data_IF_749722691692
#
_entry.id   IF_749722691692
#
_cell.length_a   1.000
_cell.length_b   1.000
_cell.length_c   1.000
_cell.angle_alpha   90.00
_cell.angle_beta   90.00
_cell.angle_gamma   90.00
#
_symmetry.space_group_name_H-M   'P 1'
#
loop_
_entity.id
_entity.type
_entity.pdbx_description
1 polymer ?
#
# COMPACT_ATOMS: atom_id res chain seq x y z
N UNK A 1 44.98 28.64 21.82
CA UNK A 1 43.66 28.82 21.37
C UNK A 1 42.61 27.85 20.75
N UNK A 2 43.10 27.72 19.11
CA UNK A 2 42.55 27.08 18.06
C UNK A 2 42.15 25.32 18.52
N UNK A 3 42.89 24.99 19.48
CA UNK A 3 42.66 23.40 19.97
C UNK A 3 41.06 23.06 20.78
N UNK A 4 41.21 23.90 21.37
CA UNK A 4 39.65 23.99 22.21
C UNK A 4 38.51 24.18 20.73
N UNK A 5 38.47 24.88 20.24
CA UNK A 5 37.26 25.11 18.97
C UNK A 5 37.68 24.38 18.36
N UNK A 6 38.60 23.36 18.00
CA UNK A 6 38.38 21.82 16.85
C UNK A 6 37.68 21.01 17.73
N UNK A 7 37.75 20.85 19.19
CA UNK A 7 37.28 19.68 19.80
C UNK A 7 35.87 19.88 20.39
N UNK A 8 35.35 21.56 20.57
CA UNK A 8 33.62 21.85 20.50
C UNK A 8 33.27 21.46 19.14
N UNK A 9 33.69 21.59 17.68
CA UNK A 9 33.34 21.22 16.29
C UNK A 9 33.44 19.84 16.18
N UNK A 10 33.99 19.35 16.43
CA UNK A 10 34.22 17.45 16.63
C UNK A 10 33.24 17.32 17.26
N UNK A 11 32.96 17.64 18.66
CA UNK A 11 31.56 17.12 19.42
C UNK A 11 30.00 17.54 19.13
N UNK A 12 30.05 18.57 18.45
CA UNK A 12 28.64 19.04 17.88
C UNK A 12 28.89 18.13 16.41
N UNK A 13 29.65 18.16 15.97
CA UNK A 13 29.63 17.10 14.60
C UNK A 13 29.16 15.36 15.05
N UNK A 14 29.53 14.52 16.09
CA UNK A 14 29.48 14.18 16.41
C UNK A 14 27.71 13.68 16.68
N UNK A 15 27.36 14.75 17.74
CA UNK A 15 25.91 14.82 18.42
C UNK A 15 24.82 15.22 17.16
N UNK A 16 25.18 16.23 16.07
CA UNK A 16 24.60 15.97 14.91
C UNK A 16 24.00 14.96 13.82
N UNK A 17 25.64 13.91 13.76
CA UNK A 17 25.45 12.48 13.42
C UNK A 17 24.63 11.71 14.32
N UNK A 18 24.43 11.67 15.28
CA UNK A 18 23.93 10.67 16.13
C UNK A 18 22.21 11.46 15.93
N UNK A 19 21.96 12.50 15.93
CA UNK A 19 20.44 12.79 15.91
C UNK A 19 19.83 12.50 14.38
N UNK A 20 20.73 12.64 13.13
CA UNK A 20 20.82 11.94 11.82
C UNK A 20 20.52 10.64 11.52
N UNK A 21 20.90 9.94 12.30
CA UNK A 21 20.77 8.59 12.11
C UNK A 21 19.52 7.99 13.04
N UNK A 22 18.92 8.85 14.05
CA UNK A 22 18.50 8.55 14.59
C UNK A 22 16.69 9.24 14.29
N UNK A 23 16.54 10.25 13.64
CA UNK A 23 15.92 10.20 12.77
C UNK A 23 15.49 9.87 11.72
N UNK A 24 16.46 9.10 10.86
CA UNK A 24 16.20 8.13 10.02
C UNK A 24 15.79 6.78 10.25
N UNK A 25 16.07 6.59 11.81
CA UNK A 25 15.53 4.96 11.80
C UNK A 25 13.75 5.00 12.37
N UNK A 26 13.77 6.43 13.49
CA UNK A 26 12.01 7.07 13.30
C UNK A 26 11.42 7.19 12.40
N UNK A 27 11.93 7.86 11.19
CA UNK A 27 11.12 8.10 9.59
C UNK A 27 10.86 6.95 8.89
N UNK A 28 11.57 6.11 9.02
CA UNK A 28 11.50 4.63 8.10
C UNK A 28 10.61 3.94 8.86
N UNK A 29 10.20 4.04 10.40
CA UNK A 29 9.36 3.48 11.09
C UNK A 29 8.00 3.91 11.16
N UNK A 30 8.17 5.35 11.01
CA UNK A 30 6.39 5.97 10.79
C UNK A 30 6.00 5.88 9.31
N UNK A 31 6.78 5.51 8.52
CA UNK A 31 6.13 5.43 7.18
C UNK A 31 6.05 3.54 7.00
N UNK A 32 6.54 2.98 7.99
CA UNK A 32 6.12 1.56 7.67
C UNK A 32 5.34 1.40 6.72
N UNK A 33 3.84 1.41 7.32
CA UNK A 33 2.23 0.72 6.57
C UNK A 33 2.63 1.28 5.50
N UNK A 34 2.46 2.18 5.24
CA UNK A 34 2.60 3.18 3.81
C UNK A 34 2.76 2.32 3.16
N UNK A 35 4.55 1.96 2.97
CA UNK A 35 5.79 0.98 2.55
C UNK A 35 4.71 -0.15 2.76
N UNK A 36 4.18 -1.03 3.19
CA UNK A 36 3.70 -2.23 3.33
C UNK A 36 2.65 -1.89 2.25
N UNK A 37 1.62 -1.55 2.47
CA UNK A 37 0.73 -1.36 1.63
C UNK A 37 0.96 -1.31 0.13
N UNK A 38 1.79 -0.01 -0.01
CA UNK A 38 2.28 -0.18 -1.87
C UNK A 38 2.71 -1.31 -2.20
N UNK A 39 3.64 -2.36 -1.49
CA UNK A 39 4.66 -3.41 -1.79
C UNK A 39 3.65 -4.77 -2.03
N UNK A 40 2.71 -4.61 -0.88
CA UNK A 40 2.14 -6.36 -0.80
C UNK A 40 0.47 -5.86 -0.95
N UNK A 41 -0.50 -5.13 0.10
CA UNK A 41 -1.73 -5.20 -0.13
C UNK A 41 -2.71 -4.23 -1.33
N UNK A 42 -1.67 -3.52 -2.12
CA UNK A 42 -1.97 -2.84 -3.01
C UNK A 42 -1.94 -3.60 -4.40
N UNK A 43 -0.88 -4.37 -4.21
CA UNK A 43 -0.48 -5.17 -5.67
C UNK A 43 -1.60 -6.57 -5.23
N UNK A 44 -2.27 -7.06 -4.29
CA UNK A 44 -3.05 -8.06 -3.88
C UNK A 44 -4.42 -7.27 -5.11
N UNK A 45 -5.11 -6.66 -4.51
CA UNK A 45 -5.68 -5.52 -4.97
C UNK A 45 -5.47 -6.06 -6.26
N UNK A 46 -4.59 -5.53 -6.86
CA UNK A 46 -4.10 -5.18 -8.99
C UNK A 46 -4.27 -6.55 -9.03
N UNK A 47 -3.99 -7.64 -8.59
CA UNK A 47 -4.46 -9.12 -9.14
C UNK A 47 -5.40 -9.33 -9.33
N UNK A 48 -6.18 -9.39 -7.76
CA UNK A 48 -7.47 -9.67 -7.82
C UNK A 48 -8.56 -9.16 -8.84
N UNK A 49 -8.12 -7.54 -9.08
CA UNK A 49 -8.54 -6.78 -10.20
C UNK A 49 -8.63 -7.54 -11.66
N UNK A 50 -7.41 -7.89 -11.83
CA UNK A 50 -7.36 -8.33 -13.16
C UNK A 50 -8.09 -9.85 -13.62
N UNK A 51 -7.61 -10.56 -12.53
CA UNK A 51 -8.39 -11.82 -12.53
C UNK A 51 -9.85 -11.66 -12.86
N UNK A 52 -10.73 -10.43 -12.00
CA UNK A 52 -12.09 -10.15 -11.73
C UNK A 52 -12.46 -9.59 -13.18
N UNK A 53 -11.77 -8.93 -14.47
CA UNK A 53 -11.76 -8.77 -15.33
C UNK A 53 -11.71 -10.00 -16.54
N UNK A 54 -10.72 -10.50 -16.40
CA UNK A 54 -10.54 -12.36 -17.08
C UNK A 54 -11.87 -12.94 -17.09
N UNK A 55 -12.22 -12.93 -15.46
CA UNK A 55 -13.55 -13.97 -15.16
C UNK A 55 -14.82 -13.46 -15.59
N UNK A 56 -15.22 -12.00 -15.81
CA UNK A 56 -15.71 -10.94 -16.62
C UNK A 56 -16.09 -11.36 -18.36
N UNK A 57 -14.93 -11.68 -18.91
CA UNK A 57 -14.54 -11.69 -19.96
C UNK A 57 -15.04 -12.93 -20.63
N UNK A 58 -14.84 -14.15 -19.92
CA UNK A 58 -15.08 -15.45 -19.35
C UNK A 58 -16.59 -15.55 -19.43
N UNK A 59 -17.29 -14.63 -18.44
CA UNK A 59 -18.76 -14.91 -18.43
C UNK A 59 -19.23 -14.85 -19.90
N UNK A 60 -18.77 -13.11 -20.09
CA UNK A 60 -19.62 -12.69 -21.17
C UNK A 60 -19.13 -13.64 -22.93
N UNK A 61 -18.37 -14.27 -22.62
CA UNK A 61 -18.06 -15.46 -23.88
C UNK A 61 -19.33 -16.33 -23.54
N UNK A 62 -19.51 -16.89 -22.17
CA UNK A 62 -20.46 -18.15 -22.01
C UNK A 62 -21.93 -17.79 -22.90
N UNK A 63 -22.49 -16.13 -22.05
CA UNK A 63 -23.30 -15.82 -22.10
C UNK A 63 -23.73 -15.75 -23.87
N UNK A 64 -22.70 -15.08 -24.40
CA UNK A 64 -23.00 -14.93 -25.94
C UNK A 64 -22.73 -16.14 -26.62
N UNK A 65 -22.52 -17.20 -26.52
CA UNK A 65 -22.56 -18.81 -26.80
C UNK A 65 -23.70 -19.35 -26.51
N UNK A 66 -24.48 -19.18 -25.09
CA UNK A 66 -25.50 -19.74 -24.97
C UNK A 66 -26.37 -18.72 -25.66
N UNK A 67 -26.40 -17.66 -26.17
CA UNK A 67 -27.23 -16.58 -26.95
C UNK A 67 -27.75 -17.45 -28.09
N UNK A 68 -26.28 -17.82 -28.83
CA UNK A 68 -26.58 -18.00 -30.42
C UNK A 68 -26.79 -20.09 -30.25
N UNK A 69 -26.46 -20.70 -29.45
CA UNK A 69 -27.09 -21.84 -29.31
C UNK A 69 -28.74 -21.76 -29.49
N UNK A 70 -29.17 -23.19 -30.69
CA UNK A 70 -30.17 -23.26 -31.35
C UNK A 70 -30.88 -24.39 -30.98
N UNK A 71 -29.80 -25.98 -30.73
CA UNK A 71 -30.35 -27.30 -30.98
C UNK A 71 -30.77 -27.24 -28.66
N UNK A 72 -31.84 -27.52 -28.67
CA UNK A 72 -32.13 -27.66 -26.93
C UNK A 72 -30.93 -28.47 -26.12
N UNK A 73 -30.19 -29.63 -26.44
CA UNK A 73 -29.08 -30.37 -25.96
C UNK A 73 -28.02 -29.57 -26.03
N UNK A 74 -27.77 -28.51 -26.54
CA UNK A 74 -26.35 -27.88 -26.62
C UNK A 74 -26.91 -26.66 -25.60
N UNK A 75 -27.80 -26.15 -25.93
CA UNK A 75 -28.51 -24.64 -24.89
C UNK A 75 -28.38 -25.07 -23.45
N UNK A 76 -28.58 -26.18 -22.92
CA UNK A 76 -28.11 -26.91 -21.30
C UNK A 76 -27.05 -27.00 -20.97
N UNK A 77 -26.29 -27.20 -22.40
CA UNK A 77 -24.81 -27.54 -21.86
C UNK A 77 -24.06 -26.58 -21.49
N UNK A 78 -24.73 -24.92 -22.75
CA UNK A 78 -23.97 -23.90 -22.74
C UNK A 78 -24.43 -23.13 -21.54
N UNK A 79 -25.42 -23.48 -20.93
CA UNK A 79 -26.24 -22.73 -20.03
C UNK A 79 -25.27 -22.94 -18.87
N UNK A 80 -25.36 -24.65 -18.34
CA UNK A 80 -24.35 -25.17 -17.32
C UNK A 80 -22.62 -24.41 -17.29
N UNK A 81 -22.34 -24.46 -18.52
CA UNK A 81 -20.94 -23.21 -19.10
C UNK A 81 -21.40 -21.75 -18.47
N UNK A 82 -21.96 -21.18 -18.84
CA UNK A 82 -22.26 -19.95 -18.62
C UNK A 82 -22.78 -19.91 -16.72
N UNK A 83 -23.31 -20.64 -16.09
CA UNK A 83 -23.70 -20.69 -14.50
C UNK A 83 -22.46 -20.71 -14.09
N UNK A 84 -21.49 -21.35 -14.58
CA UNK A 84 -19.99 -22.16 -14.00
C UNK A 84 -19.22 -20.21 -13.73
N UNK A 85 -19.12 -20.03 -15.22
CA UNK A 85 -18.01 -18.70 -15.48
C UNK A 85 -19.03 -17.54 -14.68
N UNK A 86 -19.73 -17.72 -13.86
CA UNK A 86 -21.12 -16.69 -13.16
C UNK A 86 -20.46 -16.92 -12.02
N UNK A 87 -20.80 -18.47 -11.42
CA UNK A 87 -20.19 -18.13 -9.89
C UNK A 87 -18.87 -17.99 -9.85
N UNK A 88 -17.77 -18.41 -10.98
CA UNK A 88 -16.63 -17.96 -10.99
C UNK A 88 -16.12 -16.30 -10.76
N UNK A 89 -17.02 -15.64 -11.64
CA UNK A 89 -16.93 -13.92 -11.46
C UNK A 89 -17.53 -13.49 -10.68
N UNK A 90 -18.89 -13.74 -9.51
CA UNK A 90 -19.51 -13.67 -8.66
C UNK A 90 -18.60 -13.92 -7.10
N UNK A 91 -17.97 -15.03 -7.11
CA UNK A 91 -16.69 -15.30 -5.98
C UNK A 91 -15.23 -14.69 -6.63
N UNK A 92 -14.79 -13.90 -7.37
CA UNK A 92 -13.82 -13.71 -7.80
C UNK A 92 -14.39 -11.55 -7.35
N UNK A 93 -15.54 -11.28 -7.64
CA UNK A 93 -15.95 -9.82 -7.32
C UNK A 93 -15.70 -9.77 -5.91
N UNK A 94 -16.97 -10.98 -5.20
CA UNK A 94 -16.75 -10.47 -3.91
C UNK A 94 -14.98 -10.37 -2.95
N UNK A 95 -14.45 -11.09 -3.54
CA UNK A 95 -12.84 -11.09 -2.79
C UNK A 95 -12.63 -9.27 -3.26
N UNK A 96 -13.11 -9.37 -4.38
CA UNK A 96 -12.43 -7.68 -4.95
C UNK A 96 -13.30 -6.73 -3.46
N UNK A 97 -14.86 -6.84 -3.60
CA UNK A 97 -15.29 -6.04 -2.73
C UNK A 97 -14.60 -5.97 -1.17
N UNK A 98 -14.76 -7.14 -0.56
CA UNK A 98 -13.72 -7.72 0.18
C UNK A 98 -12.42 -6.50 0.99
N UNK A 99 -11.34 -6.63 0.05
CA UNK A 99 -10.48 -5.97 -0.26
C UNK A 99 -10.79 -4.53 -0.32
N UNK A 100 -11.47 -3.87 -1.06
CA UNK A 100 -11.73 -2.53 -1.10
C UNK A 100 -13.03 -2.25 0.11
N UNK A 101 -13.47 -3.10 0.83
CA UNK A 101 -14.15 -2.32 2.61
C UNK A 101 -12.64 -2.49 3.28
N UNK A 102 -11.76 -2.65 3.00
CA UNK A 102 -10.17 -2.55 3.95
C UNK A 102 -10.11 -1.01 3.67
N UNK A 103 -10.03 -0.32 2.36
CA UNK A 103 -9.38 0.79 2.15
C UNK A 103 -9.70 1.99 3.15
N UNK A 104 -10.88 2.29 3.83
CA UNK A 104 -11.45 3.24 4.72
C UNK A 104 -10.53 2.99 6.08
N UNK A 105 -9.95 1.67 6.23
CA UNK A 105 -9.25 1.47 7.31
C UNK A 105 -7.36 1.91 7.25
N UNK A 106 -7.22 1.74 6.02
CA UNK A 106 -5.67 1.54 5.72
C UNK A 106 -5.25 3.67 5.34
N UNK A 107 -6.40 3.68 5.06
CA UNK A 107 -6.53 5.25 4.72
C UNK A 107 -6.48 6.19 6.16
N UNK A 108 -7.20 5.64 7.01
CA UNK A 108 -6.83 6.10 8.68
C UNK A 108 -5.19 6.09 9.57
N UNK A 109 -5.22 5.01 9.19
CA UNK A 109 -3.54 4.45 9.38
C UNK A 109 -2.46 4.97 9.04
N UNK A 110 -2.40 5.27 7.19
CA UNK A 110 -1.93 5.84 6.85
C UNK A 110 -1.35 7.69 7.06
N UNK A 111 -2.42 8.09 7.59
CA UNK A 111 -3.07 9.33 8.00
C UNK A 111 -2.01 9.64 9.31
N UNK A 112 -2.30 8.62 10.04
CA UNK A 112 -1.61 8.28 11.75
C UNK A 112 -0.21 8.44 11.09
N UNK A 113 0.17 7.73 10.54
CA UNK A 113 1.87 7.95 9.61
C UNK A 113 2.82 8.76 9.18
N UNK A 114 1.92 9.57 8.56
CA UNK A 114 2.17 11.16 7.91
C UNK A 114 2.12 11.75 9.11
N UNK A 115 1.18 12.24 10.07
CA UNK A 115 1.20 12.74 11.11
C UNK A 115 2.42 12.40 11.83
N UNK A 116 3.12 11.19 12.54
CA UNK A 116 3.84 10.95 13.22
C UNK A 116 5.37 11.04 12.37
N UNK A 117 5.33 10.92 11.04
CA UNK A 117 7.14 11.28 10.56
C UNK A 117 6.20 13.19 10.47
N UNK A 118 5.66 13.70 10.27
CA UNK A 118 5.86 15.23 10.81
C UNK A 118 6.34 15.56 12.03
N UNK A 119 5.99 15.21 13.19
CA UNK A 119 6.35 14.78 14.61
C UNK A 119 7.67 14.65 14.15
N UNK A 120 8.00 13.77 13.70
CA UNK A 120 9.65 13.11 13.59
C UNK A 120 10.56 14.26 13.25
N UNK A 121 9.89 14.60 12.17
CA UNK A 121 10.50 15.70 11.20
C UNK A 121 11.15 17.08 11.83
N UNK A 122 9.92 17.63 12.48
CA UNK A 122 10.28 18.79 13.25
C UNK A 122 10.47 18.59 14.35
N UNK A 123 11.05 17.27 15.70
CA UNK A 123 11.81 17.26 15.89
C UNK A 123 13.07 17.40 15.81
N UNK A 124 14.22 16.54 14.63
CA UNK A 124 14.98 16.26 14.03
C UNK A 124 15.29 18.21 13.88
N UNK A 125 14.97 18.66 13.47
CA UNK A 125 15.27 20.30 13.22
C UNK A 125 15.41 21.13 14.26
N UNK A 126 14.48 20.87 15.20
CA UNK A 126 14.69 21.85 16.31
C UNK A 126 16.16 20.77 17.36
N UNK A 127 16.25 19.66 17.07
CA UNK A 127 17.54 19.23 17.89
C UNK A 127 18.67 19.92 17.40
N UNK A 128 19.11 19.61 16.03
CA UNK A 128 20.12 19.84 14.63
C UNK A 128 19.89 21.45 15.05
N UNK A 129 19.50 22.25 14.96
CA UNK A 129 19.07 23.74 15.31
C UNK A 129 19.45 23.96 17.18
N UNK A 130 19.45 23.56 17.51
CA UNK A 130 19.36 23.50 18.93
C UNK A 130 21.14 22.90 19.28
N UNK A 131 22.01 22.64 18.65
CA UNK A 131 23.28 22.06 18.90
C UNK A 131 23.97 22.88 17.96
N UNK A 132 23.12 23.77 16.66
CA UNK A 132 24.29 24.30 16.35
C UNK A 132 23.99 26.12 16.59
N UNK A 133 23.04 26.11 17.81
CA UNK A 133 22.61 27.67 17.67
C UNK A 133 23.58 27.46 19.65
N UNK A 134 23.47 26.62 20.17
CA UNK A 134 23.81 26.63 21.58
C UNK A 134 25.58 27.10 21.26
N UNK A 135 25.49 28.03 22.34
CA UNK A 135 26.89 28.87 21.86
C UNK A 135 27.77 28.41 23.48
#
# INVERSE_FOLDING_TARGET
>A
EGGNDLKKQLEAAAKLGSIHRDFHRRARRSLRTIRLFLCLEYDELWEARKVLNERRQDMDFAKHELKNAKAPEVVEMKNLVYENAQKHFESQLQKVLQLLDQFPKWKEVHLKDIQQFQTVYKLYHEQMSHVLTSK
#
